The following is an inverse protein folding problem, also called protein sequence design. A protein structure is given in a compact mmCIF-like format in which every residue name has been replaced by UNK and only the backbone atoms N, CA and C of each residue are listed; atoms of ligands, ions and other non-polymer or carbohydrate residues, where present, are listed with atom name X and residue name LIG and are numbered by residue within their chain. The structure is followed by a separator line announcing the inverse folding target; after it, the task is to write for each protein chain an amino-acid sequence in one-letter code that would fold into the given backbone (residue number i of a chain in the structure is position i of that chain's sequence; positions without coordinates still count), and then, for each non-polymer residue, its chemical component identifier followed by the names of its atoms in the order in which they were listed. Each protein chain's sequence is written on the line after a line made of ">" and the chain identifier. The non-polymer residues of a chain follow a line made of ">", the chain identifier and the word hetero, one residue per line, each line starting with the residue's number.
data_IF_189268709917
#
_entry.id   IF_189268709917
#
_cell.length_a   1.000
_cell.length_b   1.000
_cell.length_c   1.000
_cell.angle_alpha   90.00
_cell.angle_beta   90.00
_cell.angle_gamma   90.00
#
_symmetry.space_group_name_H-M   'P 1'
#
loop_
_entity.id
_entity.type
_entity.pdbx_description
1 polymer ?
#
# COMPACT_ATOMS: atom_id res chain seq x y z
N UNK A 1 7.16 -22.91 1.27
CA UNK A 1 5.23 -22.85 1.84
C UNK A 1 4.22 -21.95 0.04
N UNK A 2 5.12 -21.21 -0.60
CA UNK A 2 4.34 -20.84 -1.78
C UNK A 2 4.52 -22.13 -2.82
N UNK A 3 5.77 -22.64 -2.76
CA UNK A 3 6.09 -23.92 -4.06
C UNK A 3 4.64 -24.68 -3.64
N UNK A 4 4.11 -25.49 -2.52
CA UNK A 4 3.31 -26.26 -2.07
C UNK A 4 1.54 -25.95 -2.75
N UNK A 5 1.31 -24.76 -2.74
CA UNK A 5 0.00 -24.62 -3.01
C UNK A 5 -0.03 -24.00 -4.42
N UNK A 6 0.95 -24.27 -5.43
CA UNK A 6 0.84 -24.08 -7.19
C UNK A 6 0.73 -25.37 -7.64
N UNK A 7 1.00 -26.68 -6.35
CA UNK A 7 0.48 -27.84 -7.26
C UNK A 7 -0.82 -28.37 -7.35
N UNK A 8 -1.31 -27.52 -8.96
CA UNK A 8 -2.88 -27.61 -8.98
C UNK A 8 -3.65 -27.08 -10.45
N UNK A 9 -2.97 -25.61 -9.94
CA UNK A 9 -3.35 -24.72 -10.66
C UNK A 9 -3.27 -24.53 -11.61
N UNK A 10 -3.92 -24.64 -13.20
CA UNK A 10 -3.09 -24.59 -14.73
C UNK A 10 -2.64 -23.11 -14.52
N UNK A 11 -0.74 -22.93 -15.06
CA UNK A 11 -0.36 -21.87 -15.37
C UNK A 11 -1.07 -20.61 -15.70
N UNK A 12 -1.65 -19.61 -15.38
CA UNK A 12 -2.25 -18.36 -15.35
C UNK A 12 -1.55 -18.09 -16.93
N UNK A 13 -2.39 -18.32 -18.16
CA UNK A 13 -1.73 -17.66 -19.14
C UNK A 13 -1.42 -16.49 -19.15
N UNK A 14 0.07 -16.18 -19.23
CA UNK A 14 0.45 -14.37 -18.97
C UNK A 14 -0.87 -13.72 -19.71
N UNK A 15 -1.44 -13.67 -21.02
CA UNK A 15 -2.59 -12.63 -21.13
C UNK A 15 -3.34 -12.97 -20.45
N UNK A 16 -4.04 -13.70 -19.80
CA UNK A 16 -5.42 -13.61 -18.98
C UNK A 16 -5.03 -12.75 -17.39
N UNK A 17 -3.61 -13.23 -17.39
CA UNK A 17 -2.95 -12.91 -16.04
C UNK A 17 -2.82 -10.86 -16.18
N UNK A 18 -2.00 -10.39 -17.60
CA UNK A 18 -2.37 -9.21 -17.74
C UNK A 18 -3.42 -8.14 -17.60
N UNK A 19 -4.64 -8.83 -18.21
CA UNK A 19 -6.37 -8.21 -17.70
C UNK A 19 -6.51 -8.45 -17.07
N UNK A 20 -6.67 -9.22 -16.29
CA UNK A 20 -6.82 -9.06 -14.86
C UNK A 20 -6.14 -8.23 -14.35
N UNK A 21 -5.21 -7.55 -13.91
CA UNK A 21 -4.46 -6.98 -13.35
C UNK A 21 -4.86 -5.48 -13.18
N UNK A 22 -4.99 -4.85 -14.08
CA UNK A 22 -5.61 -3.45 -14.50
C UNK A 22 -7.27 -3.66 -13.61
N UNK A 23 -8.12 -4.64 -13.91
CA UNK A 23 -9.49 -4.70 -13.72
C UNK A 23 -9.45 -4.79 -12.24
N UNK A 24 -8.23 -5.31 -11.36
CA UNK A 24 -8.32 -5.67 -9.75
C UNK A 24 -7.98 -4.15 -9.06
N UNK A 25 -6.77 -3.87 -10.22
CA UNK A 25 -6.63 -1.83 -9.31
C UNK A 25 -7.63 -1.44 -9.70
N UNK A 26 -8.49 -1.46 -11.05
CA UNK A 26 -9.35 -0.18 -11.31
C UNK A 26 -10.53 -0.42 -10.52
N UNK A 27 -11.17 -2.08 -10.51
CA UNK A 27 -12.04 -2.17 -9.48
C UNK A 27 -11.47 -1.72 -7.87
N UNK A 28 -10.58 -2.22 -7.43
CA UNK A 28 -10.37 -1.69 -5.95
C UNK A 28 -10.14 -0.25 -5.94
N UNK A 29 -9.85 0.82 -6.92
CA UNK A 29 -9.55 2.20 -6.77
C UNK A 29 -10.64 2.87 -6.76
N UNK A 30 -12.03 2.69 -7.94
CA UNK A 30 -13.20 2.82 -7.58
C UNK A 30 -13.81 2.39 -6.60
N UNK A 31 -13.43 1.11 -6.15
CA UNK A 31 -14.59 0.74 -4.61
C UNK A 31 -14.10 1.19 -3.58
N UNK A 32 -12.90 2.08 -3.73
CA UNK A 32 -12.25 2.80 -2.37
C UNK A 32 -12.82 4.09 -1.96
N UNK A 33 -13.05 4.63 -3.82
CA UNK A 33 -13.52 5.94 -4.05
C UNK A 33 -15.17 6.01 -3.76
N UNK A 34 -15.68 5.26 -3.80
CA UNK A 34 -16.76 5.26 -3.23
C UNK A 34 -17.29 5.19 -1.72
N UNK A 35 -16.27 3.99 -1.21
CA UNK A 35 -16.54 4.07 0.06
C UNK A 35 -16.01 5.37 0.80
N UNK A 36 -14.95 5.93 0.33
CA UNK A 36 -14.80 6.97 0.86
C UNK A 36 -15.80 8.33 0.81
N UNK A 37 -16.26 8.45 -0.77
CA UNK A 37 -17.32 9.34 -0.46
C UNK A 37 -18.26 9.08 0.01
N UNK A 38 -18.94 7.86 0.21
CA UNK A 38 -20.13 7.76 1.10
C UNK A 38 -19.97 7.90 2.93
N UNK A 39 -18.69 7.33 3.06
CA UNK A 39 -18.15 7.94 4.71
C UNK A 39 -17.80 9.51 4.68
N UNK A 40 -17.18 10.27 3.99
CA UNK A 40 -17.32 11.70 3.99
C UNK A 40 -18.56 12.07 3.85
N UNK A 41 -19.90 11.67 3.19
CA UNK A 41 -21.38 12.03 3.30
C UNK A 41 -21.43 12.08 4.81
N UNK A 42 -21.07 10.82 4.95
CA UNK A 42 -21.90 10.17 7.33
C UNK A 42 -21.13 11.10 7.81
N UNK A 43 -19.88 11.43 7.57
CA UNK A 43 -19.37 12.28 8.24
C UNK A 43 -19.42 13.80 8.37
N UNK A 44 -20.03 14.29 7.22
CA UNK A 44 -20.79 15.44 7.15
C UNK A 44 -22.11 15.56 7.69
N UNK A 45 -23.01 14.73 7.61
CA UNK A 45 -24.21 14.63 8.57
C UNK A 45 -24.10 14.86 9.88
N UNK A 46 -22.70 14.17 10.79
CA UNK A 46 -22.17 14.50 12.10
C UNK A 46 -21.46 15.28 12.06
N UNK A 47 -21.58 16.63 11.50
CA UNK A 47 -20.54 17.64 11.34
C UNK A 47 -20.53 17.77 13.05
N UNK A 48 -21.49 18.23 14.17
CA UNK A 48 -21.56 18.93 15.20
C UNK A 48 -20.50 17.23 16.49
N UNK A 49 -20.72 16.11 15.43
CA UNK A 49 -20.04 15.47 16.93
C UNK A 49 -18.82 14.40 16.26
N UNK A 50 -17.73 14.97 16.86
CA UNK A 50 -16.17 14.75 16.18
C UNK A 50 -15.97 13.53 16.90
N UNK A 51 -16.29 12.50 17.32
CA UNK A 51 -16.43 11.33 18.12
C UNK A 51 -17.17 10.17 17.04
N UNK A 52 -18.27 10.65 16.37
CA UNK A 52 -18.68 10.12 15.67
C UNK A 52 -18.21 10.01 14.36
N UNK A 53 -17.51 11.24 13.55
CA UNK A 53 -16.65 11.06 12.52
C UNK A 53 -15.21 10.71 12.53
N UNK A 54 -14.86 9.83 13.90
CA UNK A 54 -13.26 9.48 13.88
C UNK A 54 -13.78 7.91 13.54
N UNK A 55 -14.86 7.35 14.77
CA UNK A 55 -15.15 6.23 14.41
C UNK A 55 -15.83 5.70 12.86
N UNK A 56 -16.40 6.59 12.18
CA UNK A 56 -16.44 6.34 10.51
C UNK A 56 -15.23 6.38 10.12
N UNK A 57 -14.16 7.54 10.75
CA UNK A 57 -12.98 7.13 9.60
C UNK A 57 -12.12 5.76 10.34
N UNK A 58 -12.46 5.33 11.23
CA UNK A 58 -11.48 4.17 11.73
C UNK A 58 -12.11 2.80 11.13
N UNK A 59 -13.75 3.16 11.04
CA UNK A 59 -14.25 2.32 9.91
C UNK A 59 -13.81 1.84 8.76
N UNK A 60 -14.05 2.85 8.02
CA UNK A 60 -13.47 2.91 6.54
C UNK A 60 -12.67 2.04 5.81
N UNK A 61 -11.04 2.04 6.57
CA UNK A 61 -9.97 0.82 5.87
C UNK A 61 -11.03 -0.93 6.09
N UNK A 62 -11.42 -0.86 6.64
CA UNK A 62 -12.29 -2.29 7.05
C UNK A 62 -13.42 -2.35 5.89
N UNK A 63 -13.92 -1.41 5.82
CA UNK A 63 -15.39 -1.26 5.01
C UNK A 63 -14.81 -1.51 3.41
N UNK A 64 -13.87 -0.87 3.43
CA UNK A 64 -13.50 -0.25 1.85
C UNK A 64 -12.42 -2.04 1.75
N UNK A 65 -11.88 -2.77 2.56
CA UNK A 65 -10.99 -3.50 2.28
C UNK A 65 -12.09 -4.93 2.28
N UNK A 66 -13.14 -5.18 2.53
CA UNK A 66 -13.78 -6.38 3.12
C UNK A 66 -15.01 -6.18 1.80
N UNK A 67 -15.54 -4.67 1.51
CA UNK A 67 -16.17 -4.43 0.42
C UNK A 67 -15.65 -4.45 -0.77
N UNK A 68 -14.23 -4.15 -1.30
CA UNK A 68 -13.43 -4.53 -2.67
C UNK A 68 -12.86 -6.09 -2.74
N UNK A 69 -12.83 -7.26 -1.70
CA UNK A 69 -12.30 -8.62 -1.89
C UNK A 69 -13.85 -9.32 -2.02
N UNK A 70 -14.51 -9.14 -0.67
CA UNK A 70 -15.77 -9.73 -0.99
C UNK A 70 -16.55 -9.70 -2.03
N UNK A 71 -17.09 -8.43 -1.86
CA UNK A 71 -18.05 -7.78 -3.30
C UNK A 71 -17.91 -7.77 -4.52
N UNK A 72 -16.92 -7.11 -4.79
CA UNK A 72 -16.49 -7.26 -6.16
C UNK A 72 -15.23 -8.13 -6.66
N UNK A 73 -14.77 -8.58 -5.41
CA UNK A 73 -13.44 -9.58 -6.36
C UNK A 73 -12.38 -8.72 -6.90
N UNK A 74 -12.44 -7.35 -6.61
CA UNK A 74 -10.67 -6.47 -6.49
C UNK A 74 -9.96 -6.59 -5.30
N UNK A 75 -8.98 -5.82 -5.58
CA UNK A 75 -7.61 -5.99 -4.53
C UNK A 75 -8.46 -4.61 -3.43
N UNK A 76 -8.24 -5.52 -2.29
CA UNK A 76 -8.92 -4.84 -0.77
C UNK A 76 -7.82 -3.81 -0.25
N UNK A 77 -6.26 -4.19 -0.65
CA UNK A 77 -5.38 -2.79 -0.38
C UNK A 77 -5.48 -1.83 -1.03
N UNK A 78 -5.71 -2.40 -2.66
CA UNK A 78 -5.67 -0.62 -3.42
C UNK A 78 -7.14 -0.02 -2.91
N UNK A 79 -8.30 -0.52 -2.39
CA UNK A 79 -9.40 0.21 -1.75
C UNK A 79 -9.13 0.47 -1.09
N UNK A 80 -8.65 0.50 0.24
CA UNK A 80 -8.15 0.95 1.34
C UNK A 80 -7.17 2.10 0.93
N UNK A 81 -6.43 1.70 -0.11
CA UNK A 81 -5.42 3.27 0.30
C UNK A 81 -5.82 4.08 -1.49
N UNK A 82 -6.83 4.08 -2.26
CA UNK A 82 -8.24 4.64 -2.93
C UNK A 82 -8.97 5.64 -1.73
N UNK A 83 -9.35 5.40 -0.82
CA UNK A 83 -10.43 5.56 0.33
C UNK A 83 -9.65 6.74 0.73
N UNK A 84 -8.08 6.58 1.52
CA UNK A 84 -7.79 7.20 2.30
C UNK A 84 -7.12 8.36 1.57
N UNK A 85 -6.65 7.91 0.21
CA UNK A 85 -6.40 9.03 -0.84
C UNK A 85 -7.84 10.33 -0.48
N UNK A 86 -8.73 9.74 -1.38
CA UNK A 86 -9.93 10.50 -1.34
C UNK A 86 -9.99 11.07 -0.38
N UNK A 87 -10.16 10.00 0.66
CA UNK A 87 -10.54 11.12 1.89
C UNK A 87 -9.55 12.50 2.65
N UNK A 88 -8.29 12.42 2.68
CA UNK A 88 -7.30 13.12 2.54
C UNK A 88 -7.63 14.67 1.89
N UNK A 89 -8.16 14.37 -0.18
CA UNK A 89 -8.40 15.36 -0.72
C UNK A 89 -9.92 15.59 -0.10
N UNK A 90 -10.66 14.90 0.24
CA UNK A 90 -12.10 15.68 0.47
C UNK A 90 -12.26 16.21 1.61
N UNK A 91 -12.17 15.36 2.52
CA UNK A 91 -12.43 16.08 3.75
C UNK A 91 -12.53 17.25 4.20
N UNK A 92 -10.84 18.10 4.03
CA UNK A 92 -11.08 19.40 4.47
C UNK A 92 -11.97 20.55 3.97
N UNK A 93 -12.52 20.11 2.94
CA UNK A 93 -13.75 21.27 2.31
C UNK A 93 -15.20 20.49 2.94
N UNK A 94 -14.85 19.85 3.96
CA UNK A 94 -16.62 19.12 4.41
C UNK A 94 -16.78 18.99 5.63
N UNK A 95 -15.42 19.22 6.16
CA UNK A 95 -15.16 18.75 7.97
C UNK A 95 -14.81 19.75 9.04
N UNK A 96 -15.33 20.16 9.70
CA UNK A 96 -14.38 20.98 10.43
C UNK A 96 -13.38 21.26 11.05
N UNK A 97 -12.47 22.29 10.89
CA UNK A 97 -10.95 21.99 11.25
C UNK A 97 -10.29 21.26 11.79
N UNK A 98 -11.34 21.55 13.57
CA UNK A 98 -10.84 20.96 14.51
C UNK A 98 -10.79 19.42 14.77
N UNK A 99 -11.95 18.89 14.07
CA UNK A 99 -12.36 17.10 13.66
C UNK A 99 -11.18 17.03 12.72
N UNK A 100 -10.93 17.84 11.83
CA UNK A 100 -9.91 17.28 10.61
C UNK A 100 -8.56 17.16 11.35
N UNK A 101 -8.23 17.78 12.42
CA UNK A 101 -6.72 18.12 13.18
C UNK A 101 -6.90 16.74 14.06
N UNK A 102 -7.68 16.45 14.25
CA UNK A 102 -8.52 15.47 15.77
C UNK A 102 -8.11 14.11 14.67
N UNK A 103 -8.65 13.89 13.92
CA UNK A 103 -8.26 13.18 12.86
C UNK A 103 -7.02 12.47 12.34
N UNK A 104 -6.41 13.81 12.08
CA UNK A 104 -5.03 13.51 11.97
C UNK A 104 -4.29 12.79 12.77
N UNK A 105 -4.39 13.27 14.12
CA UNK A 105 -2.94 13.09 15.15
C UNK A 105 -3.73 11.70 15.73
N UNK A 106 -4.90 11.41 15.15
CA UNK A 106 -5.72 9.67 16.12
C UNK A 106 -4.51 8.91 14.65
N UNK A 107 -4.74 8.65 13.36
CA UNK A 107 -4.63 8.50 12.47
C UNK A 107 -2.69 8.41 12.82
N UNK A 108 -2.06 9.35 12.67
CA UNK A 108 -0.32 9.28 13.37
C UNK A 108 0.03 8.20 14.70
N UNK A 109 -0.88 8.38 15.50
CA UNK A 109 -0.78 7.34 16.70
C UNK A 109 -1.28 5.69 16.41
N UNK A 110 -1.96 5.84 15.50
CA UNK A 110 -2.86 4.82 14.64
C UNK A 110 -1.60 3.93 13.63
N UNK A 111 -0.79 4.78 13.29
CA UNK A 111 0.35 4.69 12.07
C UNK A 111 1.44 4.30 12.81
N UNK A 112 1.95 4.93 13.68
CA UNK A 112 2.71 4.71 14.98
C UNK A 112 2.70 3.57 15.52
N UNK A 113 1.66 2.99 15.71
CA UNK A 113 1.72 2.10 16.64
C UNK A 113 1.30 0.21 15.34
N UNK A 114 1.04 0.81 14.34
CA UNK A 114 0.78 -0.32 13.24
C UNK A 114 2.36 -0.73 13.07
N UNK A 115 3.28 0.53 13.09
CA UNK A 115 4.55 0.43 12.11
C UNK A 115 5.35 -0.35 13.60
N UNK A 116 5.11 -0.29 14.97
CA UNK A 116 6.02 -0.18 15.90
C UNK A 116 5.70 -2.24 16.27
N UNK A 117 4.19 -2.42 16.07
CA UNK A 117 3.51 -3.91 15.93
C UNK A 117 4.93 -4.45 15.10
N UNK A 118 4.37 -4.00 13.85
CA UNK A 118 5.09 -4.87 12.53
C UNK A 118 6.53 -4.84 13.09
N UNK A 119 7.23 -4.11 13.45
CA UNK A 119 8.80 -4.12 13.58
C UNK A 119 8.78 -5.12 14.86
N UNK A 120 8.25 -5.12 15.59
CA UNK A 120 8.27 -6.12 16.96
C UNK A 120 7.66 -7.41 16.82
N UNK A 121 6.78 -7.83 15.57
CA UNK A 121 7.01 -8.94 14.86
C UNK A 121 7.43 -9.24 14.16
N UNK A 122 8.53 -8.84 13.66
CA UNK A 122 9.32 -9.04 12.61
C UNK A 122 10.45 -9.06 13.47
N UNK A 123 10.87 -8.45 14.05
CA UNK A 123 11.96 -8.73 15.45
C UNK A 123 11.72 -10.12 16.30
N UNK A 124 10.39 -10.57 16.89
CA UNK A 124 10.18 -12.02 17.27
C UNK A 124 10.61 -12.93 16.17
N UNK A 125 9.91 -12.54 15.27
CA UNK A 125 9.95 -13.84 14.31
C UNK A 125 11.13 -14.37 13.42
N UNK A 126 11.85 -13.21 12.84
CA UNK A 126 13.28 -13.22 12.42
C UNK A 126 14.44 -14.47 13.07
N UNK A 127 14.11 -14.36 14.25
CA UNK A 127 15.53 -15.41 15.14
C UNK A 127 14.97 -16.62 14.55
N UNK A 128 13.56 -16.78 14.53
CA UNK A 128 12.92 -18.36 14.30
C UNK A 128 13.50 -19.00 12.88
N UNK A 129 13.34 -18.05 11.81
CA UNK A 129 13.67 -18.13 10.84
C UNK A 129 14.99 -18.60 10.33
N UNK A 130 15.77 -17.50 11.33
CA UNK A 130 17.52 -17.69 10.80
C UNK A 130 17.91 -18.97 11.86
N UNK A 131 17.20 -19.66 12.72
CA UNK A 131 17.51 -20.68 13.66
C UNK A 131 17.38 -22.03 12.62
N UNK A 132 16.39 -22.24 11.44
CA UNK A 132 16.38 -23.03 9.99
C UNK A 132 16.95 -22.62 9.21
N UNK A 133 18.18 -21.57 9.05
CA UNK A 133 18.91 -21.52 7.86
C UNK A 133 20.08 -22.28 7.93
N UNK A 134 20.05 -22.86 6.31
CA UNK A 134 21.41 -23.57 5.95
C UNK A 134 22.24 -22.69 4.96
N UNK A 135 23.71 -22.65 5.15
CA UNK A 135 24.66 -22.34 4.05
C UNK A 135 24.25 -21.87 2.91
N UNK A 136 23.04 -22.73 2.53
CA UNK A 136 22.72 -22.21 1.19
C UNK A 136 21.70 -21.03 0.76
N UNK A 137 21.28 -21.33 1.92
CA UNK A 137 19.76 -20.01 2.13
C UNK A 137 20.52 -18.47 2.54
N UNK A 138 21.91 -18.50 2.64
CA UNK A 138 22.61 -17.20 3.12
C UNK A 138 23.44 -16.89 1.09
N UNK A 139 23.34 -17.64 0.76
CA UNK A 139 23.76 -17.98 -1.40
C UNK A 139 22.34 -16.51 -1.66
N UNK A 140 21.12 -17.93 -1.30
CA UNK A 140 19.91 -17.33 -1.93
C UNK A 140 19.39 -16.03 -1.55
N UNK A 141 19.91 -15.58 0.21
CA UNK A 141 19.61 -14.07 0.56
C UNK A 141 20.72 -12.85 -0.17
N UNK A 142 21.81 -13.22 -0.50
CA UNK A 142 22.42 -12.54 -1.54
C UNK A 142 21.73 -12.67 -2.66
N UNK A 143 21.73 -13.19 -3.23
CA UNK A 143 21.18 -13.65 -4.51
C UNK A 143 19.58 -12.24 -4.86
N UNK A 144 19.37 -12.66 -3.70
CA UNK A 144 17.47 -11.54 -3.69
C UNK A 144 18.19 -10.23 -3.43
N UNK A 145 18.77 -9.89 -2.91
CA UNK A 145 19.50 -8.78 -2.34
C UNK A 145 19.80 -8.13 -3.49
N UNK A 146 21.11 -9.04 -4.16
CA UNK A 146 21.23 -8.30 -5.61
C UNK A 146 20.23 -8.07 -6.78
N UNK A 147 19.46 -9.37 -6.86
CA UNK A 147 18.37 -9.22 -7.73
C UNK A 147 17.65 -7.98 -7.33
N UNK A 148 17.32 -7.60 -6.38
CA UNK A 148 16.67 -6.33 -5.41
C UNK A 148 17.07 -5.20 -5.83
N UNK A 149 18.42 -4.97 -5.46
CA UNK A 149 19.52 -3.94 -6.09
C UNK A 149 18.90 -3.59 -7.65
N UNK A 150 19.69 -4.63 -8.48
CA UNK A 150 19.29 -4.20 -9.94
C UNK A 150 18.11 -4.11 -10.43
N UNK A 151 17.09 -4.57 -10.13
CA UNK A 151 15.61 -4.33 -10.59
C UNK A 151 15.56 -2.77 -10.08
N UNK A 152 15.88 -2.18 -8.81
CA UNK A 152 15.59 -0.94 -8.05
C UNK A 152 16.84 -0.13 -9.40
N UNK A 153 17.58 -0.16 -9.67
CA UNK A 153 18.59 0.48 -10.64
C UNK A 153 17.89 0.24 -12.15
N UNK A 154 17.47 -0.50 -12.61
CA UNK A 154 16.63 -0.84 -14.08
C UNK A 154 15.31 -0.16 -13.92
N UNK A 155 14.77 -0.04 -13.01
CA UNK A 155 13.72 1.29 -12.72
C UNK A 155 14.07 2.78 -12.76
N UNK A 156 15.28 2.93 -11.78
CA UNK A 156 15.53 4.25 -11.88
C UNK A 156 16.26 5.06 -12.55
N UNK A 157 17.48 4.16 -13.44
CA UNK A 157 18.35 4.58 -14.47
C UNK A 157 17.69 3.98 -15.82
N UNK A 158 16.89 3.02 -16.60
CA UNK A 158 16.28 2.49 -17.25
C UNK A 158 14.39 3.37 -17.29
N UNK A 159 13.59 2.71 -16.42
CA UNK A 159 11.99 3.33 -16.18
C UNK A 159 11.91 5.04 -16.57
N UNK A 160 12.82 5.41 -15.29
CA UNK A 160 12.77 7.06 -15.11
C UNK A 160 13.29 7.93 -16.08
N UNK A 161 14.23 7.61 -16.85
CA UNK A 161 14.69 8.30 -17.73
C UNK A 161 13.72 8.71 -19.18
N UNK A 162 13.50 6.92 -19.71
CA UNK A 162 12.42 6.67 -20.32
C UNK A 162 11.25 7.36 -20.47
N UNK A 163 10.50 7.64 -18.90
CA UNK A 163 9.63 8.02 -18.86
C UNK A 163 9.76 9.86 -18.66
N UNK A 164 10.89 10.34 -18.34
CA UNK A 164 11.51 11.69 -18.10
C UNK A 164 11.44 11.80 -20.56
N UNK A 165 11.99 11.14 -20.62
CA UNK A 165 12.15 11.59 -22.56
C UNK A 165 10.31 11.56 -22.74
N UNK A 166 9.70 10.59 -22.54
CA UNK A 166 8.41 11.12 -22.91
C UNK A 166 7.45 12.18 -22.26
N UNK A 167 7.95 12.76 -21.78
CA UNK A 167 7.38 14.10 -20.26
C UNK A 167 6.08 13.47 -19.84
N UNK A 168 6.42 12.68 -19.34
CA UNK A 168 5.17 11.75 -18.17
C UNK A 168 5.68 12.07 -16.79
N UNK A 169 6.60 12.46 -16.82
CA UNK A 169 7.68 13.13 -15.18
C UNK A 169 8.36 14.01 -14.68
N UNK A 170 8.23 15.15 -14.01
CA UNK A 170 9.17 16.20 -14.36
C UNK A 170 11.04 15.16 -13.84
N UNK A 171 11.66 16.62 -14.58
CA UNK A 171 13.36 15.83 -14.40
C UNK A 171 13.50 15.70 -13.25
N UNK A 172 13.86 14.44 -12.77
CA UNK A 172 14.72 14.01 -11.69
C UNK A 172 16.24 13.89 -11.99
N UNK A 173 16.88 14.99 -11.04
CA UNK A 173 17.84 15.22 -11.14
C UNK A 173 19.24 13.93 -10.64
N UNK A 174 20.22 13.75 -11.00
CA UNK A 174 21.23 12.46 -10.94
C UNK A 174 21.46 11.81 -9.56
N UNK A 175 21.69 13.31 -8.59
CA UNK A 175 21.61 12.97 -7.61
C UNK A 175 20.91 12.54 -6.82
N UNK A 176 19.55 13.28 -7.31
CA UNK A 176 18.59 12.47 -6.32
C UNK A 176 18.09 11.08 -7.15
N UNK A 177 17.93 10.77 -7.86
CA UNK A 177 18.00 9.49 -7.90
C UNK A 177 19.28 8.51 -7.28
N UNK A 178 20.04 9.01 -6.62
CA UNK A 178 20.97 8.24 -6.13
C UNK A 178 20.64 8.19 -4.66
N UNK A 179 20.38 9.21 -4.25
CA UNK A 179 19.58 9.52 -2.84
C UNK A 179 18.38 8.65 -2.54
N UNK A 180 17.55 8.44 -4.13
CA UNK A 180 16.22 7.52 -3.93
C UNK A 180 16.45 5.99 -3.51
N UNK A 181 18.07 5.67 -4.62
CA UNK A 181 18.30 4.37 -4.39
C UNK A 181 18.66 4.01 -3.43
N UNK A 182 19.56 4.55 -2.24
CA UNK A 182 19.77 4.06 -0.78
C UNK A 182 19.03 4.46 0.45
N UNK A 183 18.01 5.56 -0.10
CA UNK A 183 17.28 6.07 0.84
C UNK A 183 15.63 5.56 0.64
N UNK A 184 15.28 4.28 0.50
CA UNK A 184 14.66 3.31 0.34
C UNK A 184 14.18 2.44 1.34
N UNK A 185 14.27 2.65 2.41
CA UNK A 185 13.81 1.83 3.39
C UNK A 185 12.32 1.03 2.99
N UNK A 186 12.74 -0.22 2.89
CA UNK A 186 11.71 -0.82 2.63
C UNK A 186 11.16 -1.47 3.69
N UNK A 187 9.61 -0.55 3.71
CA UNK A 187 8.82 -0.28 4.67
C UNK A 187 8.07 -1.70 5.22
N UNK A 188 6.92 -1.90 5.99
CA UNK A 188 6.72 -2.71 6.72
C UNK A 188 5.13 -3.66 5.65
N UNK A 189 5.88 -3.08 4.15
CA UNK A 189 4.98 -3.19 3.25
C UNK A 189 6.14 -4.25 1.95
N UNK A 190 6.60 -5.67 2.46
CA UNK A 190 7.29 -6.22 1.66
C UNK A 190 7.08 -7.75 1.12
#
# INVERSE_FOLDING_TARGET
>A
FMGFVMLGTPDPELGEALLRFPLLIAGGAITGWLCARVAVWIMALFGRHELAQISVSVALPYLAYIGAEQIVGASGVIAVVAAGLTLNLVAPGRLPPQSWTNLRELWGVLAHWAGALIFILAALLIPRLLEEVRIGDILLVAVVIVAAVVARMVILFGLLPLLTRLRLSPPVDRPYRVAILWGGLRGAVT
#
